data_IF_860214372740
#
_entry.id   IF_860214372740
#
_cell.length_a   1.000
_cell.length_b   1.000
_cell.length_c   1.000
_cell.angle_alpha   90.00
_cell.angle_beta   90.00
_cell.angle_gamma   90.00
#
_symmetry.space_group_name_H-M   'P 1'
#
loop_
_entity.id
_entity.type
_entity.pdbx_description
1 polymer ?
#
# COMPACT_ATOMS: atom_id res chain seq x y z
N UNK A 1 -36.17 -26.72 18.84
CA UNK A 1 -36.34 -26.95 17.22
C UNK A 1 -36.25 -25.65 16.44
N UNK A 2 -37.51 -25.45 16.20
CA UNK A 2 -38.02 -24.33 15.05
C UNK A 2 -36.93 -23.22 15.34
N UNK A 3 -36.69 -23.09 15.94
CA UNK A 3 -35.67 -21.98 16.02
C UNK A 3 -34.44 -21.86 15.73
N UNK A 4 -33.72 -23.20 16.23
CA UNK A 4 -32.30 -23.49 15.09
C UNK A 4 -32.18 -23.43 14.27
N UNK A 5 -33.43 -24.11 13.50
CA UNK A 5 -33.91 -24.68 11.79
C UNK A 5 -34.15 -23.46 11.29
N UNK A 6 -34.21 -22.19 11.84
CA UNK A 6 -34.86 -21.34 11.10
C UNK A 6 -33.51 -20.18 11.16
N UNK A 7 -32.80 -20.68 12.13
CA UNK A 7 -31.54 -19.53 12.21
C UNK A 7 -30.54 -20.38 11.36
N UNK A 8 -30.50 -21.53 11.35
CA UNK A 8 -29.60 -22.85 10.47
C UNK A 8 -30.09 -22.06 8.62
N UNK A 9 -31.22 -21.96 8.53
CA UNK A 9 -31.41 -21.36 6.94
C UNK A 9 -31.14 -20.00 6.69
N UNK A 10 -31.25 -19.07 7.87
CA UNK A 10 -30.96 -17.29 7.94
C UNK A 10 -29.64 -17.61 7.49
N UNK A 11 -28.33 -18.16 8.06
CA UNK A 11 -27.48 -18.60 7.81
C UNK A 11 -26.56 -19.10 6.29
N UNK A 12 -27.33 -19.93 6.15
CA UNK A 12 -27.33 -20.40 4.76
C UNK A 12 -27.60 -19.41 3.50
N UNK A 13 -28.84 -19.01 3.51
CA UNK A 13 -29.36 -17.65 2.71
C UNK A 13 -28.22 -16.51 3.16
N UNK A 14 -27.79 -15.85 4.02
CA UNK A 14 -26.79 -14.90 4.39
C UNK A 14 -25.19 -15.70 3.55
N UNK A 15 -25.01 -16.92 3.58
CA UNK A 15 -23.89 -17.17 3.11
C UNK A 15 -23.84 -17.23 1.52
N UNK A 16 -24.78 -18.06 0.99
CA UNK A 16 -25.37 -17.74 -0.42
C UNK A 16 -26.06 -16.67 -0.90
N UNK A 17 -26.09 -15.84 -0.42
CA UNK A 17 -26.22 -14.20 -0.92
C UNK A 17 -24.70 -13.40 -0.85
N UNK A 18 -24.16 -13.49 0.03
CA UNK A 18 -22.86 -13.50 0.36
C UNK A 18 -22.21 -13.95 -0.88
N UNK A 19 -21.72 -15.26 -0.92
CA UNK A 19 -21.04 -15.93 -1.83
C UNK A 19 -21.38 -15.20 -3.64
N UNK A 20 -22.85 -15.29 -3.64
CA UNK A 20 -23.55 -14.43 -4.99
C UNK A 20 -22.80 -13.30 -5.32
N UNK A 21 -22.87 -12.75 -4.20
CA UNK A 21 -22.48 -11.18 -4.55
C UNK A 21 -21.38 -10.92 -4.13
N UNK A 22 -20.28 -11.53 -4.23
CA UNK A 22 -18.62 -11.62 -4.04
C UNK A 22 -18.58 -12.04 -5.72
N UNK A 23 -18.97 -13.02 -6.32
CA UNK A 23 -19.11 -13.67 -7.75
C UNK A 23 -19.73 -12.66 -8.69
N UNK A 24 -20.80 -12.31 -8.30
CA UNK A 24 -21.63 -11.69 -9.26
C UNK A 24 -20.46 -10.33 -9.30
N UNK A 25 -19.82 -9.35 -8.26
CA UNK A 25 -19.42 -8.09 -8.29
C UNK A 25 -18.06 -8.55 -9.38
N UNK A 26 -17.34 -9.17 -10.30
CA UNK A 26 -16.85 -10.05 -11.15
C UNK A 26 -17.04 -9.38 -12.10
N UNK A 27 -18.33 -9.34 -12.58
CA UNK A 27 -18.75 -9.66 -13.87
C UNK A 27 -19.68 -7.96 -14.03
N UNK A 28 -20.32 -7.81 -12.61
CA UNK A 28 -21.47 -6.58 -12.56
C UNK A 28 -20.66 -5.26 -11.64
N UNK A 29 -19.80 -4.49 -11.94
CA UNK A 29 -18.80 -3.49 -11.00
C UNK A 29 -19.62 -2.47 -10.36
N UNK A 30 -21.04 -2.83 -10.75
CA UNK A 30 -22.07 -1.50 -10.62
C UNK A 30 -22.95 -1.95 -9.27
N UNK A 31 -22.65 -3.01 -8.75
CA UNK A 31 -23.53 -3.31 -7.28
C UNK A 31 -22.52 -3.35 -6.74
N UNK A 32 -23.06 -3.26 -5.02
CA UNK A 32 -22.65 -3.03 -3.87
C UNK A 32 -21.03 -3.24 -3.95
N UNK A 33 -21.19 -4.72 -3.95
CA UNK A 33 -19.83 -5.68 -3.45
C UNK A 33 -18.46 -5.49 -5.01
N UNK A 34 -19.08 -4.60 -6.11
CA UNK A 34 -18.29 -4.09 -7.16
C UNK A 34 -17.41 -2.86 -6.64
N UNK A 35 -18.00 -2.19 -5.82
CA UNK A 35 -17.57 -0.69 -5.32
C UNK A 35 -15.96 -1.28 -4.79
N UNK A 36 -16.03 -2.38 -3.98
CA UNK A 36 -14.80 -3.02 -3.36
C UNK A 36 -14.12 -4.01 -4.23
N UNK A 37 -12.93 -3.81 -5.17
CA UNK A 37 -12.53 -4.72 -5.98
C UNK A 37 -11.62 -5.74 -5.01
N UNK A 38 -10.59 -6.67 -5.01
CA UNK A 38 -10.03 -7.40 -4.66
C UNK A 38 -8.84 -6.49 -4.74
N UNK A 39 -7.79 -6.19 -4.00
CA UNK A 39 -6.68 -5.34 -3.94
C UNK A 39 -5.60 -6.89 -4.15
N UNK A 40 -4.81 -6.90 -5.31
CA UNK A 40 -3.32 -7.48 -5.44
C UNK A 40 -2.17 -6.63 -4.92
N UNK A 41 -1.28 -7.68 -4.42
CA UNK A 41 -0.31 -7.69 -4.25
C UNK A 41 0.66 -7.44 -5.42
N UNK A 42 2.53 -6.42 -5.04
CA UNK A 42 3.04 -6.43 -6.27
C UNK A 42 3.66 -8.07 -7.28
N UNK A 43 3.71 -8.66 -6.44
CA UNK A 43 3.79 -10.35 -6.36
C UNK A 43 2.92 -10.80 -7.57
N UNK A 44 1.41 -10.70 -7.52
CA UNK A 44 0.37 -10.86 -8.30
C UNK A 44 0.07 -10.51 -9.71
N UNK A 45 0.48 -9.02 -9.29
CA UNK A 45 -0.20 -8.05 -10.31
C UNK A 45 1.04 -7.72 -11.05
N UNK A 46 1.83 -7.90 -10.57
CA UNK A 46 3.82 -7.65 -11.27
C UNK A 46 3.61 -5.75 -11.10
N UNK A 47 4.87 -5.02 -11.10
CA UNK A 47 5.17 -4.44 -10.98
C UNK A 47 6.27 -3.86 -10.38
N UNK A 48 6.61 -2.59 -10.04
CA UNK A 48 7.84 -2.69 -9.53
C UNK A 48 8.24 -2.14 -7.76
N UNK A 49 9.23 -2.65 -7.17
CA UNK A 49 9.68 -2.62 -6.04
C UNK A 49 11.12 -1.48 -6.01
N UNK A 50 10.90 -0.12 -5.25
CA UNK A 50 11.92 0.65 -4.99
C UNK A 50 11.95 0.79 -3.64
N UNK A 51 13.46 0.39 -3.07
CA UNK A 51 13.90 0.40 -1.75
C UNK A 51 15.04 1.45 -1.79
N UNK A 52 14.66 2.97 -1.26
CA UNK A 52 15.24 3.99 -0.70
C UNK A 52 16.21 3.71 0.81
N UNK A 53 17.17 4.14 0.70
CA UNK A 53 17.76 4.66 2.09
C UNK A 53 17.86 6.07 2.39
N UNK A 54 17.07 6.02 3.85
CA UNK A 54 16.71 7.71 4.13
C UNK A 54 18.58 8.25 4.92
N UNK A 55 18.68 9.41 4.48
CA UNK A 55 19.67 9.87 5.40
C UNK A 55 19.15 10.85 6.68
N UNK A 56 19.21 9.94 7.39
CA UNK A 56 18.71 10.56 8.91
C UNK A 56 19.74 11.35 9.58
N UNK A 57 21.11 11.34 9.20
CA UNK A 57 22.55 11.45 9.60
C UNK A 57 22.65 13.14 10.22
N UNK A 58 21.11 14.11 9.58
CA UNK A 58 21.40 15.27 10.30
C UNK A 58 20.17 15.67 11.26
N UNK A 59 19.16 14.75 11.17
CA UNK A 59 18.21 14.35 11.86
C UNK A 59 18.30 14.26 13.77
N UNK A 60 17.98 14.93 14.79
CA UNK A 60 17.98 14.43 15.93
C UNK A 60 17.24 12.64 16.00
N UNK A 61 18.21 12.06 16.93
CA UNK A 61 17.82 10.58 17.20
C UNK A 61 16.05 10.65 17.65
N UNK A 62 15.54 11.56 18.39
CA UNK A 62 13.88 11.59 19.13
C UNK A 62 12.88 12.17 17.31
N UNK A 63 13.48 12.77 16.51
CA UNK A 63 12.86 13.16 15.54
C UNK A 63 12.69 12.01 14.30
N UNK A 64 13.64 10.77 14.17
CA UNK A 64 13.73 10.43 13.05
C UNK A 64 12.41 9.58 12.43
N UNK A 65 11.22 9.11 13.79
CA UNK A 65 10.15 8.58 13.42
C UNK A 65 9.27 9.48 12.38
N UNK A 66 8.85 10.47 12.82
CA UNK A 66 8.30 11.79 12.54
C UNK A 66 8.63 12.44 10.81
N UNK A 67 9.98 12.21 10.94
CA UNK A 67 10.33 12.59 9.70
C UNK A 67 10.59 11.25 8.63
N UNK A 68 10.42 10.29 8.94
CA UNK A 68 10.59 9.11 8.12
C UNK A 68 8.67 9.05 7.84
N UNK A 69 7.70 8.96 8.87
CA UNK A 69 6.47 9.08 9.06
C UNK A 69 5.90 10.03 7.44
N UNK A 70 6.54 12.02 7.63
CA UNK A 70 5.88 12.40 6.86
C UNK A 70 6.77 12.13 5.42
N UNK A 71 8.10 11.97 4.95
CA UNK A 71 8.74 11.43 4.29
C UNK A 71 7.62 10.44 3.33
N UNK A 72 7.55 9.31 3.98
CA UNK A 72 6.25 8.16 3.39
C UNK A 72 4.82 9.10 2.75
N UNK A 73 4.10 9.73 3.98
CA UNK A 73 3.55 10.52 3.21
C UNK A 73 3.73 11.40 2.31
N UNK A 74 4.58 11.83 2.26
CA UNK A 74 4.93 12.78 0.95
C UNK A 74 5.15 11.84 -0.51
N UNK A 75 5.88 10.57 -0.52
CA UNK A 75 5.97 9.75 -1.78
C UNK A 75 4.50 8.80 -1.97
N UNK A 76 3.36 8.91 -0.93
CA UNK A 76 2.29 8.31 -1.25
C UNK A 76 2.31 9.20 -1.92
N UNK A 77 1.38 10.57 -1.30
CA UNK A 77 0.77 11.28 -2.30
C UNK A 77 1.52 11.65 -3.44
N UNK A 78 3.16 11.67 -3.61
CA UNK A 78 3.67 12.09 -5.24
C UNK A 78 3.26 10.48 -6.12
N UNK A 79 3.11 9.35 -5.59
CA UNK A 79 2.40 8.15 -6.78
C UNK A 79 0.96 8.29 -6.90
N UNK A 80 0.23 8.36 -5.95
CA UNK A 80 -1.21 8.93 -5.85
C UNK A 80 -1.65 9.36 -7.09
N UNK A 81 -1.01 10.96 -6.92
CA UNK A 81 -0.82 12.10 -8.54
C UNK A 81 -0.79 11.27 -9.70
N UNK A 82 0.19 10.73 -9.75
CA UNK A 82 0.78 10.09 -10.90
C UNK A 82 -0.30 8.99 -11.50
N UNK A 83 -1.12 8.42 -10.79
CA UNK A 83 -2.48 7.77 -10.89
C UNK A 83 -1.88 6.22 -10.90
N UNK A 84 -0.80 5.47 -10.66
CA UNK A 84 -0.16 4.40 -9.55
C UNK A 84 -1.91 3.91 -9.04
N UNK A 85 -2.13 2.60 -9.44
CA UNK A 85 -2.96 2.08 -8.47
C UNK A 85 -2.57 1.27 -6.95
N UNK A 86 -3.32 2.05 -6.24
CA UNK A 86 -3.05 1.60 -4.66
C UNK A 86 -1.22 1.07 -4.72
N UNK A 87 -0.84 2.28 -4.35
CA UNK A 87 1.11 2.27 -4.29
C UNK A 87 0.71 1.71 -2.34
N UNK A 88 1.95 0.92 -2.39
CA UNK A 88 2.37 0.76 -0.88
C UNK A 88 3.83 1.01 -0.66
N UNK A 89 3.67 2.44 0.56
CA UNK A 89 4.83 2.70 1.04
C UNK A 89 4.98 2.28 2.48
N UNK A 90 6.60 1.99 2.81
CA UNK A 90 6.28 1.57 4.11
C UNK A 90 8.06 2.09 4.43
N UNK A 91 8.00 2.37 5.67
CA UNK A 91 9.24 2.68 6.81
C UNK A 91 9.59 1.63 7.35
N UNK A 92 11.01 1.01 7.12
CA UNK A 92 11.53 0.20 8.12
C UNK A 92 13.12 0.75 8.24
N UNK A 93 13.03 -0.08 9.62
CA UNK A 93 14.30 0.43 10.36
C UNK A 93 14.91 -1.20 10.68
N UNK A 94 16.17 -0.97 10.07
CA UNK A 94 17.14 -1.79 9.29
C UNK A 94 17.89 -1.98 10.43
N UNK A 95 18.21 -2.92 11.77
CA UNK A 95 19.62 -2.59 12.94
C UNK A 95 20.52 -3.45 11.96
N UNK A 96 21.32 -2.02 11.85
CA UNK A 96 23.07 -2.22 11.42
C UNK A 96 23.50 -3.14 12.24
N UNK A 97 24.97 -3.84 11.83
CA UNK A 97 26.40 -4.05 12.81
C UNK A 97 26.94 -3.01 13.34
N UNK A 98 26.83 -1.80 12.33
CA UNK A 98 27.38 -0.86 13.51
C UNK A 98 26.74 0.33 13.95
N UNK A 99 25.69 -0.47 15.23
CA UNK A 99 25.11 0.02 15.96
C UNK A 99 24.07 1.18 15.90
N UNK A 100 24.27 2.18 14.33
CA UNK A 100 22.87 3.21 14.19
C UNK A 100 21.96 2.16 13.21
N UNK A 101 20.95 2.33 13.98
CA UNK A 101 19.92 1.90 12.71
C UNK A 101 19.64 2.71 11.06
N UNK A 102 19.93 2.05 10.31
CA UNK A 102 19.34 2.35 9.11
C UNK A 102 17.97 2.54 8.74
N UNK A 103 17.50 3.80 8.17
CA UNK A 103 15.90 3.87 7.96
C UNK A 103 16.32 3.47 6.56
N UNK A 104 15.37 2.71 6.54
CA UNK A 104 14.87 2.20 4.59
C UNK A 104 13.08 2.61 4.62
N UNK A 105 12.72 3.41 3.19
CA UNK A 105 11.36 3.53 2.46
C UNK A 105 11.38 2.34 1.43
N UNK A 106 10.33 1.41 1.62
CA UNK A 106 10.10 0.56 0.53
C UNK A 106 8.85 1.28 -0.25
N UNK A 107 8.69 1.50 -1.38
CA UNK A 107 7.75 1.45 -2.44
C UNK A 107 7.54 0.81 -3.51
N UNK A 108 6.02 -0.14 -2.85
CA UNK A 108 6.01 -0.89 -4.19
C UNK A 108 4.75 -0.41 -5.04
N UNK A 109 5.45 -0.18 -6.45
CA UNK A 109 4.19 0.17 -7.31
C UNK A 109 3.73 -0.84 -8.43
N UNK A 110 2.48 -1.36 -8.19
CA UNK A 110 1.99 -2.48 -8.95
C UNK A 110 1.41 -2.14 -10.25
N UNK A 111 1.61 -2.38 -11.60
CA UNK A 111 1.60 -2.24 -13.04
C UNK A 111 2.66 -1.15 -13.49
N UNK A 112 3.54 -0.94 -12.06
CA UNK A 112 4.28 -0.09 -12.90
C UNK A 112 6.08 -1.23 -13.46
N UNK A 113 6.43 -1.42 -14.44
CA UNK A 113 7.07 -1.82 -15.20
C UNK A 113 8.55 -1.40 -15.33
N UNK A 114 8.26 -0.02 -15.75
CA UNK A 114 9.35 1.02 -16.23
C UNK A 114 10.12 0.93 -15.39
N UNK A 115 11.21 1.06 -14.72
CA UNK A 115 11.83 1.61 -13.58
C UNK A 115 12.43 2.85 -13.54
N UNK A 116 12.79 3.48 -14.67
CA UNK A 116 13.03 4.53 -15.18
C UNK A 116 11.80 5.30 -14.84
N UNK A 117 10.39 5.40 -15.14
CA UNK A 117 9.46 6.13 -14.95
C UNK A 117 9.25 6.30 -13.31
N UNK A 118 9.17 5.01 -12.81
CA UNK A 118 8.97 4.56 -11.30
C UNK A 118 10.00 5.35 -10.37
N UNK A 119 11.34 5.22 -10.90
CA UNK A 119 12.65 6.31 -10.28
C UNK A 119 12.22 7.80 -10.48
N UNK A 120 11.99 8.31 -11.68
CA UNK A 120 11.68 9.97 -11.60
C UNK A 120 10.27 10.28 -10.67
N UNK A 121 9.15 9.08 -11.05
CA UNK A 121 8.19 9.50 -9.59
C UNK A 121 8.50 9.78 -8.37
N UNK A 122 9.09 9.18 -7.93
CA UNK A 122 9.54 9.03 -6.29
C UNK A 122 11.04 10.34 -5.77
N UNK A 123 11.98 9.91 -7.20
CA UNK A 123 13.14 10.63 -6.96
C UNK A 123 13.43 11.92 -7.56
N UNK A 124 12.40 12.21 -8.17
CA UNK A 124 12.69 14.91 -8.62
C UNK A 124 11.74 14.94 -7.36
N UNK A 125 12.41 15.65 -6.28
CA UNK A 125 12.47 16.51 -4.98
C UNK A 125 12.37 18.32 -6.38
N UNK A 126 11.15 18.65 -6.54
CA UNK A 126 10.92 19.44 -7.66
C UNK A 126 11.94 20.71 -6.25
N UNK A 127 12.97 21.21 -6.48
CA UNK A 127 13.34 22.32 -5.93
C UNK A 127 13.04 23.62 -6.45
N UNK A 128 11.76 24.13 -5.97
CA UNK A 128 11.20 25.07 -6.40
C UNK A 128 12.22 26.18 -5.66
N UNK A 129 12.95 27.31 -6.67
CA UNK A 129 13.37 28.40 -5.86
C UNK A 129 13.42 29.32 -6.84
N UNK A 130 13.00 30.68 -5.60
CA UNK A 130 12.94 32.24 -5.98
C UNK A 130 14.42 32.79 -6.04
N UNK A 131 14.73 32.89 -7.11
CA UNK A 131 16.03 33.61 -7.31
C UNK A 131 15.58 35.04 -8.08
N UNK A 132 16.45 36.09 -7.31
CA UNK A 132 16.63 37.70 -7.78
C UNK A 132 17.68 38.10 -8.32
N UNK A 133 17.61 39.42 -9.17
CA UNK A 133 18.95 39.82 -10.31
C UNK A 133 20.46 40.16 -9.49
N UNK A 134 20.88 39.19 -10.10
CA UNK A 134 22.26 39.32 -9.45
C UNK A 134 22.75 41.25 -9.84
N UNK A 135 23.15 41.72 -8.48
CA UNK A 135 23.31 43.61 -8.58
C UNK A 135 24.93 43.28 -9.16
N UNK A 136 25.25 44.15 -9.91
CA UNK A 136 26.54 44.74 -10.60
C UNK A 136 27.24 45.20 -9.50
N UNK A 137 28.26 43.56 -9.31
CA UNK A 137 29.52 43.67 -7.83
C UNK A 137 30.67 43.02 -8.79
N UNK A 138 31.64 42.93 -8.15
CA UNK A 138 33.13 42.73 -8.21
C UNK A 138 32.71 41.49 -8.07
N UNK A 139 31.70 40.20 -8.02
CA UNK A 139 31.33 39.08 -7.60
C UNK A 139 30.83 38.48 -9.10
N UNK A 140 29.90 39.36 -9.45
CA UNK A 140 29.19 39.38 -11.02
C UNK A 140 30.32 39.13 -12.03
N UNK A 141 31.15 40.53 -11.72
CA UNK A 141 32.36 40.39 -12.70
C UNK A 141 33.25 38.91 -12.74
N UNK A 142 33.51 38.79 -11.06
CA UNK A 142 34.33 37.42 -11.44
C UNK A 142 33.74 36.36 -11.95
N UNK A 143 32.26 35.57 -11.62
CA UNK A 143 31.40 34.79 -12.23
C UNK A 143 31.35 34.98 -13.64
N UNK A 144 31.31 36.07 -14.58
CA UNK A 144 31.24 36.27 -15.33
C UNK A 144 32.56 36.08 -16.42
N UNK A 145 34.19 36.25 -15.49
CA UNK A 145 35.44 35.91 -15.91
C UNK A 145 35.75 34.34 -15.71
N UNK A 146 35.06 33.75 -14.94
CA UNK A 146 34.97 31.93 -14.94
C UNK A 146 34.24 31.74 -16.08
N UNK A 147 32.53 31.73 -16.11
CA UNK A 147 32.18 31.68 -17.51
C UNK A 147 33.05 31.79 -18.96
N UNK A 148 33.37 33.09 -19.11
CA UNK A 148 33.89 33.13 -20.11
C UNK A 148 35.70 32.06 -20.73
N UNK A 149 36.20 32.44 -19.43
CA UNK A 149 37.30 31.16 -19.41
C UNK A 149 36.78 29.92 -19.54
N UNK A 150 35.76 29.39 -18.92
CA UNK A 150 35.19 27.76 -19.39
C UNK A 150 34.61 27.92 -20.84
N UNK A 151 34.17 28.79 -21.23
CA UNK A 151 33.88 28.80 -22.91
C UNK A 151 34.42 28.97 -23.56
N UNK A 152 36.04 29.71 -23.50
CA UNK A 152 37.00 29.05 -24.23
C UNK A 152 37.90 28.07 -24.12
N UNK A 153 37.48 27.50 -22.73
CA UNK A 153 38.31 26.30 -22.57
C UNK A 153 37.22 25.04 -23.64
N UNK A 154 36.26 25.18 -23.41
CA UNK A 154 35.27 24.15 -23.80
C UNK A 154 35.10 24.59 -25.88
N UNK A 155 35.95 25.20 -26.49
CA UNK A 155 36.23 26.04 -27.84
C UNK A 155 37.16 24.92 -27.98
N UNK A 156 37.70 24.51 -27.36
CA UNK A 156 38.99 23.13 -28.09
C UNK A 156 38.35 22.15 -28.85
N UNK A 157 39.07 22.02 -30.16
CA UNK A 157 38.45 20.80 -30.91
C UNK A 157 38.85 19.79 -30.08
N UNK A 158 38.10 18.82 -30.23
CA UNK A 158 38.61 17.14 -29.69
C UNK A 158 38.49 16.78 -28.24
N UNK A 159 37.54 17.96 -27.44
CA UNK A 159 37.81 17.26 -26.00
C UNK A 159 36.45 16.61 -25.89
N UNK A 160 36.88 14.88 -25.07
CA UNK A 160 35.48 14.14 -24.55
C UNK A 160 34.71 14.80 -23.68
N UNK A 161 33.56 14.12 -23.45
CA UNK A 161 32.17 14.57 -22.68
C UNK A 161 32.60 14.49 -21.00
N UNK A 162 33.93 13.72 -20.73
CA UNK A 162 33.85 13.65 -19.32
C UNK A 162 35.04 14.57 -19.39
N UNK A 163 35.93 15.69 -20.51
CA UNK A 163 36.81 16.48 -20.18
C UNK A 163 35.81 17.76 -20.00
N UNK A 164 34.60 18.00 -20.88
CA UNK A 164 34.22 18.95 -20.92
C UNK A 164 33.54 19.39 -19.61
N UNK A 165 32.50 17.99 -19.10
CA UNK A 165 31.58 18.08 -17.66
C UNK A 165 33.13 18.40 -16.46
N UNK A 166 34.05 18.03 -16.84
CA UNK A 166 35.56 18.33 -15.66
C UNK A 166 35.74 19.82 -15.48
N UNK A 167 35.97 20.43 -16.86
CA UNK A 167 36.00 21.53 -16.75
C UNK A 167 35.13 22.74 -16.37
N UNK A 168 33.58 22.27 -16.10
CA UNK A 168 32.55 22.78 -15.51
C UNK A 168 32.61 22.94 -13.86
N UNK A 169 33.25 21.60 -13.64
CA UNK A 169 33.03 21.26 -12.15
C UNK A 169 34.25 22.08 -11.22
N UNK A 170 35.41 22.00 -11.74
CA UNK A 170 36.51 22.61 -11.64
C UNK A 170 36.83 23.85 -11.21
N UNK A 171 35.71 24.88 -11.28
CA UNK A 171 35.90 26.26 -10.82
C UNK A 171 34.05 26.49 -9.87
N UNK A 172 34.42 26.65 -8.68
CA UNK A 172 33.23 26.51 -7.68
C UNK A 172 32.02 27.55 -8.48
N UNK A 173 32.82 29.17 -8.89
CA UNK A 173 31.90 30.20 -9.74
C UNK A 173 30.57 29.65 -10.58
N UNK A 174 31.68 28.28 -11.54
CA UNK A 174 30.50 27.88 -13.04
C UNK A 174 29.47 27.08 -12.04
N UNK A 175 29.62 26.90 -10.66
CA UNK A 175 28.27 26.31 -9.54
C UNK A 175 27.20 27.45 -10.13
N UNK A 176 27.68 28.95 -9.62
CA UNK A 176 26.63 29.67 -9.58
C UNK A 176 26.07 30.40 -11.09
N UNK A 177 24.98 30.91 -10.97
CA UNK A 177 24.31 31.50 -12.04
C UNK A 177 25.09 32.62 -12.16
N UNK A 178 24.95 33.21 -13.44
CA UNK A 178 25.83 34.41 -13.59
C UNK A 178 24.20 35.99 -13.29
N UNK A 179 23.12 35.42 -13.61
CA UNK A 179 22.47 36.37 -13.17
C UNK A 179 21.45 36.49 -12.69
N UNK A 180 21.87 35.35 -11.59
CA UNK A 180 20.62 35.05 -10.59
C UNK A 180 21.12 35.01 -9.40
N UNK A 181 20.90 35.34 -7.84
CA UNK A 181 21.22 35.06 -6.88
C UNK A 181 19.89 34.01 -6.10
N UNK A 182 20.14 33.05 -5.45
CA UNK A 182 18.97 32.41 -4.56
C UNK A 182 18.53 33.60 -3.82
N UNK A 183 17.04 33.25 -3.03
CA UNK A 183 16.40 34.01 -2.20
C UNK A 183 16.20 32.77 -1.48
N UNK A 184 15.90 32.68 0.13
CA UNK A 184 15.16 32.08 1.30
C UNK A 184 13.93 31.34 1.07
N UNK A 185 13.33 32.26 -0.30
CA UNK A 185 11.62 31.33 -0.37
C UNK A 185 12.02 30.40 -1.22
N UNK A 186 11.67 28.83 -1.05
CA UNK A 186 11.84 27.76 -1.72
C UNK A 186 10.16 27.22 -1.81
N UNK A 187 10.04 26.34 -2.56
CA UNK A 187 8.96 25.27 -2.42
C UNK A 187 8.47 24.90 -0.92
N UNK A 188 9.41 24.77 0.39
CA UNK A 188 8.75 24.64 1.42
C UNK A 188 7.54 25.59 1.77
N UNK A 189 7.89 26.59 1.62
CA UNK A 189 6.95 27.44 1.89
C UNK A 189 5.26 27.99 1.13
N UNK A 190 5.50 26.95 -0.29
CA UNK A 190 4.29 27.12 -0.66
C UNK A 190 3.35 25.90 -0.44
N UNK A 191 1.85 26.91 -0.04
CA UNK A 191 0.66 25.94 0.41
C UNK A 191 0.08 25.32 -0.69
N UNK A 192 -0.45 26.24 -1.63
CA UNK A 192 -0.98 25.31 -2.65
C UNK A 192 -0.48 25.46 -3.95
N UNK A 193 -0.44 24.84 -4.95
CA UNK A 193 -0.33 25.23 -6.51
C UNK A 193 -1.90 24.54 -7.30
N UNK A 194 -2.57 25.94 -8.09
CA UNK A 194 -3.58 25.74 -9.31
C UNK A 194 -3.02 25.88 -10.16
N UNK A 195 -3.98 25.01 -11.34
CA UNK A 195 -3.81 25.85 -12.83
C UNK A 195 -5.23 26.11 -13.11
N UNK A 196 -4.66 27.10 -13.88
CA UNK A 196 -5.39 28.71 -14.13
C UNK A 196 -5.87 28.35 -15.71
N UNK A 197 -6.48 29.40 -16.19
CA UNK A 197 -6.31 29.63 -17.65
C UNK A 197 -6.29 31.34 -18.32
N UNK A 198 -5.26 31.95 -18.80
CA UNK A 198 -5.17 33.45 -18.30
C UNK A 198 -6.92 33.62 -19.50
N UNK A 199 -7.32 34.62 -19.11
CA UNK A 199 -8.32 34.74 -19.44
C UNK A 199 -8.05 36.02 -20.83
N UNK A 200 -7.42 36.16 -21.39
CA UNK A 200 -7.48 36.78 -23.10
C UNK A 200 -6.44 36.12 -24.27
N UNK A 201 -5.55 34.98 -23.55
CA UNK A 201 -5.00 34.40 -24.28
C UNK A 201 -5.22 33.23 -23.94
N UNK A 202 -6.15 32.56 -23.40
CA UNK A 202 -6.80 31.02 -22.74
C UNK A 202 -5.22 30.44 -22.58
N UNK A 203 -4.31 30.54 -22.40
CA UNK A 203 -3.10 29.95 -22.04
C UNK A 203 -3.03 29.55 -20.90
N UNK A 204 -2.96 28.09 -20.62
CA UNK A 204 -2.54 27.77 -18.75
C UNK A 204 -1.26 28.16 -18.20
N UNK A 205 -1.65 28.60 -16.77
CA UNK A 205 -0.90 28.99 -16.32
C UNK A 205 -1.02 28.24 -14.75
N UNK A 206 0.35 28.58 -14.32
CA UNK A 206 0.34 27.93 -12.78
C UNK A 206 0.40 29.37 -11.16
N UNK A 207 -0.30 29.00 -10.59
CA UNK A 207 -0.66 29.65 -9.46
C UNK A 207 -0.55 29.14 -8.69
N UNK A 208 0.83 30.18 -7.39
CA UNK A 208 1.06 29.74 -6.49
C UNK A 208 0.75 30.29 -4.91
N UNK A 209 0.33 29.98 -3.86
CA UNK A 209 -0.07 30.05 -3.22
C UNK A 209 0.97 30.06 -1.87
N UNK A 210 1.57 31.14 -0.78
CA UNK A 210 2.23 30.63 0.19
C UNK A 210 1.34 30.48 1.27
N UNK A 211 2.10 29.72 2.39
CA UNK A 211 1.66 30.08 3.36
C UNK A 211 1.76 31.49 4.17
N UNK A 212 1.86 31.65 5.50
CA UNK A 212 2.22 33.31 6.24
C UNK A 212 3.48 33.65 6.29
N UNK A 213 4.36 32.56 6.42
CA UNK A 213 5.86 33.12 6.36
C UNK A 213 6.35 33.28 5.19
N UNK A 214 5.76 32.13 3.87
CA UNK A 214 6.34 32.81 2.37
C UNK A 214 5.51 33.69 2.27
N UNK A 215 4.62 34.22 2.12
CA UNK A 215 3.61 35.29 2.22
C UNK A 215 4.98 36.55 2.39
N UNK A 216 5.05 36.47 3.53
CA UNK A 216 5.53 37.77 4.20
C UNK A 216 7.34 37.79 3.32
N UNK A 217 7.98 36.59 2.77
CA UNK A 217 9.04 36.94 2.37
C UNK A 217 9.03 37.02 1.11
N UNK A 218 7.85 36.67 0.36
CA UNK A 218 7.17 36.88 -1.15
C UNK A 218 7.03 38.30 -1.25
N UNK A 219 6.34 39.04 -0.31
CA UNK A 219 6.41 40.60 -0.39
C UNK A 219 7.24 41.49 -0.19
N UNK A 220 8.72 40.73 0.94
CA UNK A 220 9.65 41.42 0.89
C UNK A 220 10.75 41.38 -0.16
N UNK A 221 10.68 40.14 -1.06
CA UNK A 221 11.54 40.12 -1.99
C UNK A 221 10.63 41.04 -3.61
N UNK A 222 9.60 41.17 -3.94
CA UNK A 222 9.05 41.79 -4.64
C UNK A 222 8.96 43.44 -4.37
N UNK A 223 8.67 43.72 -3.13
CA UNK A 223 9.27 44.72 -2.66
C UNK A 223 10.61 45.67 -2.81
N UNK A 224 11.49 44.88 -2.77
CA UNK A 224 13.07 45.26 -3.04
C UNK A 224 13.16 45.02 -4.50
N UNK A 225 12.55 44.01 -5.65
CA UNK A 225 12.63 44.05 -6.71
C UNK A 225 11.70 44.64 -7.78
N UNK A 226 11.04 46.09 -7.04
CA UNK A 226 10.18 46.32 -8.63
C UNK A 226 11.06 46.70 -9.43
N UNK A 227 11.00 46.53 -10.79
CA UNK A 227 11.50 46.88 -12.21
C UNK A 227 12.30 45.96 -12.62
N UNK A 228 13.08 44.99 -11.55
CA UNK A 228 13.35 44.09 -11.40
C UNK A 228 12.94 42.55 -11.74
N UNK A 229 13.72 41.37 -12.31
CA UNK A 229 13.63 40.40 -12.95
C UNK A 229 13.33 39.20 -11.42
N UNK A 230 12.19 38.27 -11.19
CA UNK A 230 12.80 37.47 -10.26
C UNK A 230 12.26 36.12 -10.67
N UNK A 231 13.64 35.34 -11.07
CA UNK A 231 13.28 33.55 -12.33
C UNK A 231 13.06 33.04 -10.94
N UNK A 232 12.13 32.02 -11.14
CA UNK A 232 11.30 31.34 -10.82
C UNK A 232 12.25 30.16 -11.05
N UNK A 233 13.15 28.82 -10.39
CA UNK A 233 13.68 28.29 -10.70
C UNK A 233 12.94 26.61 -10.38
N UNK A 234 12.86 25.51 -11.49
CA UNK A 234 12.27 24.20 -10.69
C UNK A 234 13.79 22.94 -11.22
N UNK A 235 14.42 22.45 -9.78
CA UNK A 235 15.66 21.53 -10.17
C UNK A 235 16.51 22.17 -10.85
N UNK A 236 16.64 23.46 -10.79
CA UNK A 236 18.36 23.98 -11.05
C UNK A 236 18.08 24.76 -12.49
N UNK A 237 16.71 24.09 -13.34
CA UNK A 237 16.19 25.07 -14.68
C UNK A 237 15.60 26.07 -14.38
N UNK A 238 15.45 27.46 -15.17
CA UNK A 238 14.56 28.27 -15.29
C UNK A 238 13.08 28.04 -15.94
N UNK A 239 12.05 28.58 -15.15
CA UNK A 239 10.99 28.19 -15.64
C UNK A 239 10.42 29.60 -16.58
N UNK A 240 10.67 30.47 -15.18
CA UNK A 240 9.93 31.73 -15.35
C UNK A 240 10.45 32.75 -15.25
N UNK A 241 11.48 34.26 -15.71
CA UNK A 241 11.48 35.08 -15.23
C UNK A 241 10.81 36.55 -15.19
N UNK A 242 9.21 36.47 -14.62
CA UNK A 242 8.64 37.74 -14.76
C UNK A 242 9.45 39.27 -14.65
N UNK A 243 8.80 40.17 -14.47
CA UNK A 243 9.43 41.38 -13.93
C UNK A 243 8.58 41.74 -13.03
N UNK A 244 8.75 41.90 -11.88
CA UNK A 244 8.37 42.67 -10.74
C UNK A 244 7.54 44.31 -10.78
N UNK A 245 6.35 44.07 -11.14
CA UNK A 245 5.38 45.77 -11.31
C UNK A 245 5.22 46.27 -10.43
N UNK A 246 4.96 45.77 -9.49
CA UNK A 246 4.20 46.31 -8.20
C UNK A 246 4.46 45.20 -6.51
N UNK A 247 4.89 45.75 -5.70
CA UNK A 247 4.98 44.68 -4.40
C UNK A 247 3.73 43.74 -4.55
N UNK A 248 4.32 42.64 -4.48
CA UNK A 248 2.95 41.43 -4.14
C UNK A 248 2.74 41.74 -2.90
N UNK A 249 1.20 41.28 -1.98
CA UNK A 249 1.29 41.76 -0.48
C UNK A 249 0.72 40.24 -0.43
N UNK A 250 -0.23 39.84 -0.74
CA UNK A 250 -1.03 38.68 -1.11
C UNK A 250 -1.02 37.30 -1.12
N UNK A 251 0.56 36.92 -1.17
CA UNK A 251 1.18 36.13 -1.28
C UNK A 251 0.84 34.68 -2.71
N UNK A 252 0.70 35.31 -3.35
CA UNK A 252 0.23 34.80 -4.99
C UNK A 252 1.45 35.01 -5.98
N UNK A 253 2.27 34.04 -6.20
CA UNK A 253 3.03 34.10 -7.50
C UNK A 253 2.08 33.14 -8.37
N UNK A 254 2.60 34.18 -9.92
CA UNK A 254 1.98 33.45 -11.20
C UNK A 254 3.18 32.68 -12.10
N UNK A 255 3.16 31.60 -12.03
CA UNK A 255 4.06 30.48 -13.19
C UNK A 255 3.38 31.10 -14.59
N UNK A 256 3.92 31.88 -15.57
CA UNK A 256 3.81 32.04 -17.14
C UNK A 256 4.69 31.42 -17.75
N UNK A 257 4.13 31.18 -19.52
CA UNK A 257 5.09 30.37 -20.15
C UNK A 257 4.29 29.56 -21.11
N UNK A 258 5.26 29.03 -21.70
CA UNK A 258 4.40 28.15 -23.23
C UNK A 258 4.15 26.68 -22.83
N UNK A 259 3.40 26.82 -21.73
CA UNK A 259 3.12 25.29 -21.15
C UNK A 259 1.79 24.61 -21.93
N UNK A 260 1.75 23.98 -22.27
CA UNK A 260 0.53 22.90 -22.32
C UNK A 260 0.11 22.78 -21.73
N UNK A 261 -1.62 22.19 -21.69
CA UNK A 261 -2.15 21.55 -20.69
C UNK A 261 -1.91 20.15 -19.71
N UNK A 262 -1.55 19.68 -20.56
CA UNK A 262 -0.87 18.38 -19.94
C UNK A 262 0.40 19.00 -18.82
N UNK A 263 1.40 20.05 -19.78
CA UNK A 263 2.57 20.06 -18.93
C UNK A 263 2.45 21.29 -17.43
N UNK A 264 0.97 21.87 -17.53
CA UNK A 264 0.90 22.65 -16.39
C UNK A 264 0.36 22.15 -15.18
N UNK A 265 -0.31 20.78 -15.76
CA UNK A 265 -0.88 19.73 -14.69
C UNK A 265 -0.17 19.24 -14.01
N UNK A 266 0.87 18.66 -14.88
CA UNK A 266 1.91 18.13 -14.25
C UNK A 266 2.95 18.46 -13.50
N UNK A 267 3.41 19.86 -13.69
CA UNK A 267 3.69 20.81 -12.88
C UNK A 267 2.92 21.32 -11.51
N UNK A 268 1.69 21.46 -11.80
CA UNK A 268 1.35 21.71 -10.27
C UNK A 268 1.03 20.45 -9.65
N UNK A 269 0.85 19.34 -10.01
CA UNK A 269 1.43 18.12 -9.48
C UNK A 269 2.65 17.95 -8.40
N UNK A 270 3.47 18.31 -9.43
CA UNK A 270 5.24 18.10 -8.73
C UNK A 270 4.92 19.01 -7.67
N UNK A 271 5.14 20.12 -7.62
CA UNK A 271 4.70 21.43 -6.93
C UNK A 271 3.91 21.42 -5.53
N UNK A 272 2.47 20.45 -5.30
CA UNK A 272 1.51 20.18 -4.47
C UNK A 272 2.05 19.26 -4.17
N UNK A 273 3.04 18.47 -4.62
CA UNK A 273 3.73 17.17 -3.84
C UNK A 273 4.35 17.29 -2.89
N UNK A 274 5.58 18.21 -3.13
CA UNK A 274 6.25 19.17 -1.45
C UNK A 274 7.47 18.59 -1.99
N UNK A 275 8.44 19.21 -1.19
CA UNK A 275 10.08 18.43 -0.84
C UNK A 275 9.91 17.46 -0.07
N UNK A 276 11.30 16.82 -0.55
CA UNK A 276 11.53 15.23 0.47
C UNK A 276 12.07 16.01 1.90
N UNK A 277 11.00 15.29 3.10
CA UNK A 277 11.76 15.86 4.03
C UNK A 277 13.06 15.10 4.82
N UNK A 278 13.19 14.27 4.19
CA UNK A 278 14.76 13.60 4.56
C UNK A 278 15.09 12.84 3.01
N UNK A 279 16.71 13.35 2.10
CA UNK A 279 16.98 13.19 1.51
C UNK A 279 17.06 11.39 1.33
N UNK A 280 16.63 10.82 -0.03
CA UNK A 280 17.20 9.08 -0.31
C UNK A 280 17.30 8.80 -1.13
N UNK A 281 18.25 7.85 -0.96
CA UNK A 281 19.32 7.49 -2.34
C UNK A 281 18.29 5.68 -2.11
N UNK A 282 18.43 5.68 -3.90
CA UNK A 282 18.10 4.38 -4.13
C UNK A 282 18.91 3.41 -4.08
N UNK A 283 18.37 2.33 -2.74
CA UNK A 283 19.27 0.96 -3.05
C UNK A 283 19.44 -0.03 -3.71
N UNK A 284 17.97 -0.47 -4.09
CA UNK A 284 17.85 -1.72 -4.59
C UNK A 284 16.55 -1.45 -5.52
N UNK A 285 16.25 -2.50 -6.52
CA UNK A 285 14.98 -1.92 -7.58
C UNK A 285 14.87 -3.87 -7.65
N UNK A 286 13.75 -3.83 -7.70
CA UNK A 286 13.17 -5.07 -7.82
C UNK A 286 11.62 -4.88 -9.44
N UNK A 287 11.88 -5.75 -9.96
CA UNK A 287 10.56 -5.86 -10.79
C UNK A 287 10.13 -7.29 -10.96
N UNK A 288 9.03 -7.08 -11.30
CA UNK A 288 7.98 -8.07 -11.14
C UNK A 288 7.08 -8.54 -12.12
N UNK A 289 7.17 -9.49 -13.37
CA UNK A 289 6.35 -9.31 -14.40
C UNK A 289 5.53 -9.88 -14.03
N UNK A 290 4.27 -9.08 -14.59
CA UNK A 290 2.59 -9.21 -14.34
C UNK A 290 2.49 -11.06 -14.87
N UNK A 291 3.43 -11.79 -15.83
CA UNK A 291 3.26 -12.57 -16.16
C UNK A 291 2.94 -13.88 -15.20
N UNK A 292 4.36 -13.75 -14.57
CA UNK A 292 4.91 -14.87 -13.30
C UNK A 292 3.61 -14.29 -11.93
N UNK A 293 3.36 -12.97 -11.62
CA UNK A 293 2.06 -12.97 -10.64
C UNK A 293 0.94 -14.17 -11.04
N UNK A 294 0.22 -13.14 -12.68
CA UNK A 294 -1.03 -14.30 -12.71
C UNK A 294 -0.87 -15.45 -12.94
N UNK A 295 0.47 -15.94 -13.12
CA UNK A 295 0.67 -17.31 -13.15
C UNK A 295 0.30 -18.06 -11.56
N UNK A 296 1.05 -17.20 -10.86
CA UNK A 296 0.86 -17.70 -8.75
C UNK A 296 -0.40 -17.39 -8.71
N UNK A 297 -0.69 -16.50 -8.47
CA UNK A 297 -2.83 -16.41 -9.08
C UNK A 297 -3.30 -17.30 -9.21
N UNK A 298 -3.07 -17.99 -10.07
CA UNK A 298 -3.82 -18.96 -10.98
C UNK A 298 -3.60 -20.60 -10.72
N UNK A 299 -2.46 -20.41 -10.27
CA UNK A 299 -1.87 -21.88 -9.28
C UNK A 299 -2.15 -21.48 -7.88
N UNK A 300 -2.46 -20.72 -7.21
CA UNK A 300 -3.05 -21.07 -5.93
C UNK A 300 -4.64 -21.07 -5.96
N UNK A 301 -5.15 -20.11 -6.41
CA UNK A 301 -6.74 -20.90 -6.66
C UNK A 301 -7.00 -22.24 -7.03
N UNK A 302 -6.64 -22.70 -7.94
CA UNK A 302 -6.27 -23.90 -8.64
C UNK A 302 -6.05 -25.03 -7.24
N UNK A 303 -5.00 -24.69 -6.46
CA UNK A 303 -4.49 -25.68 -5.52
C UNK A 303 -5.67 -25.49 -4.19
N UNK A 304 -6.06 -23.64 -4.14
CA UNK A 304 -7.30 -23.86 -2.56
C UNK A 304 -7.93 -24.44 -3.30
N UNK A 305 -8.67 -24.94 -4.57
CA UNK A 305 -9.89 -25.42 -5.08
C UNK A 305 -9.74 -27.18 -4.79
N UNK A 306 -9.13 -27.38 -5.23
CA UNK A 306 -8.27 -28.44 -5.11
C UNK A 306 -8.01 -29.22 -2.81
N UNK A 307 -7.89 -28.52 -2.89
CA UNK A 307 -7.54 -28.72 -1.58
C UNK A 307 -8.75 -28.58 -0.70
N UNK A 308 -9.41 -27.76 -0.91
CA UNK A 308 -11.29 -27.43 -0.45
C UNK A 308 -12.00 -29.04 -1.05
N UNK A 309 -11.55 -28.80 -2.16
CA UNK A 309 -12.86 -30.80 -2.36
C UNK A 309 -11.73 -31.85 -1.84
N UNK A 310 -10.83 -31.80 -1.98
CA UNK A 310 -10.25 -33.10 -0.67
C UNK A 310 -10.62 -33.30 0.22
N UNK A 311 -10.65 -31.95 1.31
CA UNK A 311 -11.06 -31.93 2.48
C UNK A 311 -12.35 -32.30 3.00
N UNK A 312 -13.10 -31.47 1.47
CA UNK A 312 -14.60 -31.99 1.65
C UNK A 312 -15.07 -33.39 1.79
N UNK A 313 -14.64 -33.64 0.90
CA UNK A 313 -14.69 -35.21 0.00
C UNK A 313 -14.01 -36.31 1.46
N UNK A 314 -12.70 -35.82 2.00
CA UNK A 314 -12.54 -36.60 3.19
C UNK A 314 -13.58 -36.26 4.70
N UNK A 315 -13.90 -35.26 4.86
CA UNK A 315 -14.96 -34.80 5.75
C UNK A 315 -16.47 -35.64 5.54
N UNK A 316 -16.91 -35.62 3.96
CA UNK A 316 -18.23 -36.34 4.12
C UNK A 316 -17.92 -38.04 3.60
N UNK A 317 -16.82 -38.43 3.60
CA UNK A 317 -16.75 -40.00 3.55
C UNK A 317 -16.51 -40.21 5.07
N UNK A 318 -15.64 -40.08 5.99
CA UNK A 318 -15.00 -40.24 7.35
C UNK A 318 -16.24 -40.38 8.19
N UNK A 319 -16.86 -38.79 8.31
CA UNK A 319 -17.56 -38.26 9.60
C UNK A 319 -19.27 -37.97 8.56
N UNK A 320 -19.47 -38.37 7.68
CA UNK A 320 -20.97 -38.60 7.22
C UNK A 320 -21.94 -37.23 7.41
N UNK A 321 -23.16 -37.70 8.11
CA UNK A 321 -23.72 -36.12 8.34
C UNK A 321 -22.86 -35.06 9.26
N UNK A 322 -22.12 -34.90 9.86
CA UNK A 322 -21.28 -34.08 10.71
C UNK A 322 -20.28 -33.47 9.00
N UNK A 323 -19.62 -34.37 9.18
CA UNK A 323 -18.92 -34.00 7.67
C UNK A 323 -19.09 -33.38 6.32
N UNK A 324 -21.07 -33.74 6.17
CA UNK A 324 -21.23 -33.05 5.22
C UNK A 324 -21.75 -31.45 5.94
N UNK A 325 -21.82 -31.08 7.32
CA UNK A 325 -22.49 -29.95 7.78
C UNK A 325 -21.16 -29.42 8.10
N UNK A 326 -19.97 -29.93 8.58
CA UNK A 326 -18.77 -29.06 8.41
C UNK A 326 -18.49 -28.64 6.71
N UNK A 327 -18.82 -29.23 5.62
CA UNK A 327 -18.60 -29.02 4.59
C UNK A 327 -19.25 -28.03 4.46
N UNK A 328 -20.55 -27.47 4.99
CA UNK A 328 -21.04 -26.53 4.36
C UNK A 328 -21.00 -25.36 5.24
N UNK A 329 -20.65 -25.44 6.40
CA UNK A 329 -19.54 -24.42 7.26
C UNK A 329 -18.22 -24.42 6.90
N UNK A 330 -17.81 -24.72 6.28
CA UNK A 330 -16.73 -24.19 5.35
C UNK A 330 -17.04 -23.41 3.91
N UNK A 331 -17.86 -24.05 3.45
CA UNK A 331 -18.61 -23.15 2.72
C UNK A 331 -18.72 -21.70 2.62
N UNK A 332 -19.38 -21.78 3.78
CA UNK A 332 -19.96 -20.41 4.81
C UNK A 332 -18.29 -19.49 4.97
N UNK A 333 -17.65 -20.61 5.72
CA UNK A 333 -16.53 -19.76 6.21
C UNK A 333 -15.86 -18.91 5.05
N UNK A 334 -15.60 -19.51 3.70
CA UNK A 334 -14.81 -19.13 2.36
C UNK A 334 -15.56 -18.13 2.03
N UNK A 335 -16.55 -17.83 2.27
CA UNK A 335 -17.85 -16.94 1.64
C UNK A 335 -17.16 -15.89 2.31
N UNK A 336 -17.58 -15.93 3.66
CA UNK A 336 -17.40 -14.91 4.62
C UNK A 336 -15.59 -14.46 4.27
N UNK A 337 -14.53 -14.93 4.44
CA UNK A 337 -13.43 -14.38 4.34
C UNK A 337 -13.47 -13.75 2.85
N UNK A 338 -13.74 -14.35 1.91
CA UNK A 338 -13.67 -13.85 1.15
C UNK A 338 -14.68 -12.02 0.77
N UNK A 339 -15.73 -12.45 1.39
CA UNK A 339 -16.27 -11.05 1.92
C UNK A 339 -15.63 -9.88 2.59
N UNK A 340 -14.89 -10.46 3.32
CA UNK A 340 -14.11 -9.44 4.54
C UNK A 340 -13.04 -9.46 3.85
N UNK A 341 -12.24 -9.47 2.83
CA UNK A 341 -10.85 -9.30 2.18
C UNK A 341 -11.44 -8.10 0.76
N UNK A 342 -12.86 -8.04 0.58
CA UNK A 342 -13.15 -7.21 -0.31
C UNK A 342 -13.70 -5.77 0.58
N UNK A 343 -14.43 -6.10 1.74
CA UNK A 343 -14.69 -5.11 2.52
C UNK A 343 -13.52 -3.86 3.48
N UNK A 344 -12.69 -5.06 3.59
CA UNK A 344 -11.53 -4.31 4.50
C UNK A 344 -10.60 -4.57 3.37
N UNK A 345 -10.35 -3.60 3.14
CA UNK A 345 -8.97 -3.50 2.08
C UNK A 345 -7.71 -4.21 2.00
N UNK A 346 -7.59 -5.65 2.34
CA UNK A 346 -6.40 -6.66 2.30
C UNK A 346 -5.75 -6.77 1.38
N UNK A 347 -4.54 -6.30 0.92
CA UNK A 347 -3.72 -6.77 0.18
C UNK A 347 -3.58 -7.96 -0.12
N UNK A 348 -3.98 -8.81 -1.12
CA UNK A 348 -3.83 -10.02 -1.39
C UNK A 348 -2.35 -10.12 -2.25
N UNK A 349 -1.21 -10.70 -1.64
CA UNK A 349 -0.06 -11.17 -2.15
C UNK A 349 0.13 -12.72 -2.25
N UNK A 350 0.65 -13.17 -3.27
CA UNK A 350 0.64 -14.75 -3.33
C UNK A 350 1.06 -15.14 -1.68
N UNK A 351 1.59 -14.95 -0.73
CA UNK A 351 1.83 -15.06 0.90
C UNK A 351 0.41 -15.43 1.30
N UNK A 352 0.05 -14.14 1.32
CA UNK A 352 -1.47 -13.95 1.99
C UNK A 352 -2.17 -14.86 1.49
N UNK A 353 -2.35 -15.40 -0.09
CA UNK A 353 -3.32 -16.29 -0.11
C UNK A 353 -2.91 -17.75 -0.04
N UNK A 354 -1.54 -18.18 0.58
CA UNK A 354 -0.79 -19.23 1.55
C UNK A 354 -1.52 -19.35 2.55
N UNK A 355 -1.62 -18.16 3.32
CA UNK A 355 -1.76 -17.57 4.48
C UNK A 355 -3.79 -18.29 4.47
N UNK A 356 -4.19 -18.25 3.52
CA UNK A 356 -5.74 -18.19 3.83
C UNK A 356 -5.93 -19.36 3.17
N UNK A 357 -5.11 -20.37 2.88
CA UNK A 357 -5.42 -21.76 2.16
C UNK A 357 -4.49 -22.12 3.52
N UNK A 358 -3.99 -22.02 4.36
CA UNK A 358 -3.73 -22.88 5.29
C UNK A 358 -4.50 -22.41 6.29
N UNK A 359 -5.31 -21.03 6.78
CA UNK A 359 -6.41 -21.25 7.24
C UNK A 359 -7.64 -22.07 7.44
N UNK A 360 -8.03 -22.04 5.87
CA UNK A 360 -9.08 -23.14 5.50
C UNK A 360 -8.89 -24.98 6.18
N UNK A 361 -7.77 -25.08 6.58
CA UNK A 361 -7.16 -26.42 7.27
C UNK A 361 -7.33 -26.09 8.62
N UNK A 362 -7.20 -25.19 8.98
CA UNK A 362 -7.28 -24.67 10.89
C UNK A 362 -9.11 -24.38 11.01
N UNK A 363 -9.50 -23.95 10.20
CA UNK A 363 -11.41 -24.42 9.83
C UNK A 363 -11.86 -25.47 10.01
N UNK A 364 -11.62 -26.40 9.45
CA UNK A 364 -11.58 -27.92 9.32
C UNK A 364 -11.39 -28.46 10.50
N UNK A 365 -9.88 -28.09 11.31
CA UNK A 365 -9.75 -28.91 12.68
C UNK A 365 -10.31 -28.40 14.01
N UNK A 366 -10.86 -27.49 14.29
CA UNK A 366 -11.97 -27.19 14.82
C UNK A 366 -13.12 -28.28 14.93
N UNK A 367 -13.72 -28.53 13.50
CA UNK A 367 -14.62 -29.06 13.21
C UNK A 367 -14.45 -30.88 13.75
N UNK A 368 -13.24 -31.02 12.97
CA UNK A 368 -13.10 -32.73 13.32
C UNK A 368 -12.55 -32.63 15.04
N UNK A 369 -12.23 -31.97 16.05
CA UNK A 369 -12.27 -31.95 17.35
C UNK A 369 -13.34 -31.86 17.90
N UNK A 370 -13.97 -31.29 17.68
CA UNK A 370 -15.66 -31.24 17.84
C UNK A 370 -16.13 -32.67 17.78
N UNK A 371 -15.89 -33.21 16.51
CA UNK A 371 -16.76 -34.61 15.88
C UNK A 371 -16.20 -35.56 16.74
N UNK A 372 -14.88 -35.22 16.95
CA UNK A 372 -14.32 -36.91 17.90
C UNK A 372 -14.86 -36.93 19.43
N UNK A 373 -14.82 -35.54 19.94
CA UNK A 373 -15.22 -35.62 21.28
C UNK A 373 -16.77 -36.49 21.01
N UNK A 374 -17.64 -36.06 20.45
CA UNK A 374 -19.03 -36.11 20.45
C UNK A 374 -18.91 -37.57 20.20
N UNK A 375 -18.25 -38.39 19.40
CA UNK A 375 -18.33 -39.27 19.00
C UNK A 375 -17.63 -40.38 20.12
N UNK A 376 -16.41 -39.73 21.11
CA UNK A 376 -16.14 -40.12 22.66
C UNK A 376 -17.52 -40.41 23.27
N UNK A 377 -18.35 -39.13 23.43
CA UNK A 377 -19.49 -39.57 24.49
C UNK A 377 -20.68 -40.36 24.12
N UNK A 378 -20.80 -40.46 22.04
CA UNK A 378 -21.80 -41.74 22.07
C UNK A 378 -21.63 -43.21 22.15
N UNK A 379 -20.23 -43.06 22.13
CA UNK A 379 -19.42 -44.49 22.64
C UNK A 379 -19.98 -44.65 23.62
N UNK A 380 -20.06 -43.67 24.99
CA UNK A 380 -20.31 -44.02 26.18
C UNK A 380 -22.00 -44.09 26.24
N UNK A 381 -22.40 -44.57 25.68
CA UNK A 381 -24.43 -44.45 25.25
C UNK A 381 -25.11 -43.53 25.53
N UNK A 382 -24.56 -41.80 25.40
CA UNK A 382 -25.29 -40.96 26.03
C UNK A 382 -26.12 -40.62 24.55
N UNK A 383 -26.76 -39.83 23.93
CA UNK A 383 -28.04 -39.78 23.35
C UNK A 383 -27.51 -38.39 22.33
N UNK A 384 -27.75 -38.63 21.23
CA UNK A 384 -26.89 -37.93 20.43
C UNK A 384 -27.08 -36.40 20.48
N UNK A 385 -27.59 -35.97 21.24
CA UNK A 385 -28.13 -34.39 21.49
C UNK A 385 -27.47 -34.24 22.60
N UNK A 386 -26.93 -34.99 24.03
CA UNK A 386 -26.29 -34.70 24.82
C UNK A 386 -25.03 -34.79 24.28
N UNK A 387 -24.19 -36.08 23.63
CA UNK A 387 -22.83 -36.41 23.09
C UNK A 387 -22.77 -34.66 22.52
N UNK A 388 -23.30 -34.52 21.63
CA UNK A 388 -23.24 -33.13 20.89
C UNK A 388 -22.76 -31.77 22.25
N UNK A 389 -23.45 -31.78 22.89
CA UNK A 389 -23.64 -30.59 23.85
C UNK A 389 -22.20 -30.73 24.82
N UNK A 390 -21.35 -32.29 25.00
CA UNK A 390 -20.93 -32.34 25.67
C UNK A 390 -19.65 -32.49 25.27
N UNK A 391 -19.28 -32.63 23.35
CA UNK A 391 -18.74 -32.65 22.64
C UNK A 391 -18.11 -31.22 22.21
N UNK A 392 -18.38 -30.72 22.01
CA UNK A 392 -18.65 -28.95 21.85
C UNK A 392 -18.22 -28.56 23.44
N UNK A 393 -18.76 -28.72 24.71
CA UNK A 393 -18.25 -28.12 25.92
C UNK A 393 -16.32 -28.52 26.15
N UNK A 394 -16.39 -29.43 25.83
CA UNK A 394 -14.89 -30.65 25.87
C UNK A 394 -14.09 -30.15 24.54
N UNK A 395 -14.23 -30.11 23.57
CA UNK A 395 -13.51 -28.95 22.47
C UNK A 395 -13.12 -28.15 22.95
N UNK A 396 -13.88 -27.05 22.94
CA UNK A 396 -13.84 -25.71 23.74
C UNK A 396 -12.43 -25.34 24.08
N UNK A 397 -11.90 -25.77 25.01
CA UNK A 397 -10.87 -25.20 25.76
C UNK A 397 -9.83 -25.68 24.45
N UNK A 398 -9.92 -26.25 24.22
CA UNK A 398 -8.62 -26.88 23.02
C UNK A 398 -8.64 -26.06 22.16
N UNK A 399 -9.48 -25.68 21.33
CA UNK A 399 -9.76 -25.12 20.18
C UNK A 399 -9.64 -23.86 20.58
N UNK A 400 -9.71 -22.97 21.45
CA UNK A 400 -9.71 -21.55 22.24
C UNK A 400 -8.09 -21.56 22.04
N UNK A 401 -7.88 -22.14 23.29
CA UNK A 401 -5.92 -22.27 23.37
C UNK A 401 -5.34 -22.34 21.83
N UNK A 402 -5.43 -23.49 21.32
CA UNK A 402 -4.49 -23.59 19.84
C UNK A 402 -4.92 -22.57 18.93
N UNK A 403 -6.45 -21.60 18.75
CA UNK A 403 -6.55 -20.55 17.72
C UNK A 403 -6.27 -19.21 18.80
N UNK A 404 -5.90 -19.05 20.02
CA UNK A 404 -5.58 -18.07 20.43
C UNK A 404 -3.49 -18.00 20.49
N UNK A 405 -3.11 -19.34 20.32
CA UNK A 405 -1.73 -19.30 20.09
C UNK A 405 -1.44 -19.14 18.74
N UNK A 406 -1.90 -19.43 17.60
CA UNK A 406 -2.10 -19.38 16.84
C UNK A 406 -1.99 -17.77 16.20
N UNK A 407 -3.23 -17.46 16.97
CA UNK A 407 -3.52 -15.46 16.67
C UNK A 407 -1.91 -14.43 17.59
N UNK A 408 -1.95 -15.16 18.34
CA UNK A 408 -0.23 -14.60 19.17
C UNK A 408 0.70 -14.70 17.55
N UNK A 409 0.93 -15.80 17.14
CA UNK A 409 1.69 -15.69 15.94
C UNK A 409 1.87 -14.82 14.77
N UNK A 410 0.07 -15.00 14.48
CA UNK A 410 -0.09 -14.12 13.47
C UNK A 410 0.18 -12.60 14.15
N UNK A 411 0.08 -12.15 15.06
CA UNK A 411 -0.06 -10.35 15.37
C UNK A 411 2.04 -10.27 15.39
N UNK A 412 2.44 -11.32 16.32
CA UNK A 412 3.92 -11.48 16.29
C UNK A 412 4.37 -10.95 14.77
N UNK A 413 4.20 -12.06 13.55
CA UNK A 413 4.68 -11.82 12.22
C UNK A 413 4.16 -11.04 11.19
N UNK A 414 2.75 -10.26 11.80
CA UNK A 414 2.61 -8.97 11.40
C UNK A 414 3.54 -7.47 11.74
N UNK A 415 3.40 -8.07 13.05
CA UNK A 415 4.43 -6.30 13.94
C UNK A 415 5.76 -6.39 13.31
N UNK A 416 6.49 -7.45 13.45
CA UNK A 416 7.78 -7.64 13.21
C UNK A 416 8.54 -8.26 11.86
N UNK A 417 7.29 -8.71 10.69
CA UNK A 417 7.23 -9.31 9.62
C UNK A 417 7.26 -8.18 8.33
N UNK A 418 8.40 -8.30 7.26
CA UNK A 418 8.55 -7.81 6.49
C UNK A 418 6.95 -7.83 5.33
N UNK A 419 6.86 -6.36 4.58
CA UNK A 419 5.35 -6.89 4.02
C UNK A 419 4.96 -8.17 3.12
N UNK A 420 5.98 -8.88 3.07
CA UNK A 420 5.04 -10.29 2.29
C UNK A 420 4.65 -11.20 3.49
N UNK A 421 5.35 -10.78 4.33
CA UNK A 421 5.05 -12.03 5.80
C UNK A 421 3.85 -11.41 6.79
N UNK A 422 3.67 -9.86 6.82
CA UNK A 422 2.79 -9.23 6.91
C UNK A 422 1.47 -9.66 6.38
N UNK A 423 1.20 -9.82 4.85
CA UNK A 423 0.06 -10.44 3.69
C UNK A 423 -0.27 -11.55 4.49
N UNK A 424 0.82 -12.37 4.45
CA UNK A 424 0.61 -13.87 5.04
C UNK A 424 -0.15 -14.10 6.65
N UNK A 425 0.54 -12.76 7.50
CA UNK A 425 -0.20 -13.22 8.65
C UNK A 425 -1.22 -12.34 8.95
N UNK A 426 -1.81 -11.37 8.53
CA UNK A 426 -2.88 -10.75 8.48
C UNK A 426 -4.13 -11.92 7.81
N UNK A 427 -4.09 -12.33 6.86
CA UNK A 427 -4.77 -13.33 6.19
C UNK A 427 -5.12 -14.28 6.92
N UNK A 428 -3.72 -15.17 7.40
CA UNK A 428 -3.81 -15.88 8.52
C UNK A 428 -4.51 -15.42 9.85
N UNK A 429 -4.18 -14.30 10.08
CA UNK A 429 -5.00 -13.92 11.98
C UNK A 429 -6.40 -13.60 11.58
N UNK A 430 -7.44 -13.31 10.19
CA UNK A 430 -8.62 -12.58 9.72
C UNK A 430 -9.67 -14.30 9.94
N UNK A 431 -8.62 -15.32 9.50
CA UNK A 431 -8.76 -17.10 8.96
C UNK A 431 -9.06 -17.47 9.99
N UNK A 432 -8.21 -17.25 11.26
CA UNK A 432 -8.27 -17.68 12.57
C UNK A 432 -9.70 -17.70 13.34
N UNK A 433 -9.81 -15.92 13.12
CA UNK A 433 -11.14 -15.56 13.84
C UNK A 433 -12.32 -15.82 13.26
N UNK A 434 -12.55 -15.51 11.98
CA UNK A 434 -13.57 -16.29 10.83
C UNK A 434 -13.64 -17.83 11.40
N UNK A 435 -12.73 -18.65 11.42
CA UNK A 435 -12.67 -20.25 11.79
C UNK A 435 -13.36 -20.61 12.92
N UNK A 436 -12.97 -19.65 14.19
CA UNK A 436 -13.45 -19.92 15.65
C UNK A 436 -15.48 -19.64 15.58
N UNK A 437 -15.12 -18.49 14.58
CA UNK A 437 -16.76 -18.45 14.25
C UNK A 437 -17.85 -19.20 13.82
N UNK A 438 -16.86 -19.94 12.84
CA UNK A 438 -17.61 -20.67 11.72
C UNK A 438 -17.99 -21.94 12.71
N UNK A 439 -16.79 -22.62 13.37
CA UNK A 439 -16.58 -23.61 14.06
C UNK A 439 -17.97 -23.70 15.32
N UNK A 440 -18.27 -22.91 16.25
CA UNK A 440 -18.87 -22.12 17.36
C UNK A 440 -20.03 -21.66 17.28
N UNK A 441 -20.33 -21.27 15.95
CA UNK A 441 -21.75 -20.53 15.52
C UNK A 441 -22.30 -21.24 14.67
N UNK A 442 -21.61 -21.72 13.42
CA UNK A 442 -22.32 -22.02 12.50
C UNK A 442 -22.23 -23.59 12.41
N UNK A 443 -21.08 -24.45 12.45
CA UNK A 443 -21.55 -25.51 12.76
C UNK A 443 -21.86 -27.00 14.18
N UNK A 444 -22.07 -25.73 15.05
CA UNK A 444 -23.35 -25.78 16.03
C UNK A 444 -24.16 -25.61 15.82
N UNK A 445 -25.11 -24.25 14.73
CA UNK A 445 -26.36 -24.08 14.78
C UNK A 445 -26.77 -25.39 13.86
N UNK A 446 -26.38 -25.70 12.73
CA UNK A 446 -26.63 -26.79 11.44
C UNK A 446 -26.56 -28.15 12.04
N UNK A 447 -25.78 -28.34 13.34
CA UNK A 447 -25.99 -30.08 13.94
C UNK A 447 -27.07 -29.80 14.93
N UNK A 448 -27.34 -28.75 15.52
CA UNK A 448 -28.30 -28.49 16.57
C UNK A 448 -29.42 -28.71 15.82
N UNK A 449 -29.74 -27.77 14.37
CA UNK A 449 -30.73 -27.89 13.67
C UNK A 449 -31.34 -29.05 13.02
N UNK A 450 -30.71 -30.39 12.59
CA UNK A 450 -30.96 -31.96 12.55
C UNK A 450 -31.73 -32.34 13.49
N UNK A 451 -31.34 -31.89 14.74
CA UNK A 451 -33.15 -32.41 15.65
C UNK A 451 -32.99 -33.85 15.97
N UNK A 452 -31.57 -34.61 15.73
CA UNK A 452 -32.25 -36.14 15.99
C UNK A 452 -32.05 -36.49 17.08
N UNK A 453 -33.32 -37.02 18.03
CA UNK A 453 -32.64 -37.76 19.01
C UNK A 453 -33.21 -39.61 18.39
N UNK A 454 -32.43 -40.27 19.60
CA UNK A 454 -32.50 -41.40 19.12
C UNK A 454 -31.35 -42.23 19.45
N UNK A 455 -31.56 -43.55 20.29
CA UNK A 455 -30.15 -44.57 20.15
C UNK A 455 -29.74 -45.30 19.07
N UNK A 456 -30.31 -45.41 17.76
CA UNK A 456 -30.96 -46.29 16.91
C UNK A 456 -29.70 -46.81 15.78
N UNK A 457 -29.33 -48.11 15.95
CA UNK A 457 -27.67 -48.02 15.74
C UNK A 457 -27.66 -47.33 13.79
N UNK A 458 -29.26 -46.97 13.27
CA UNK A 458 -28.59 -46.32 11.68
C UNK A 458 -28.33 -44.77 12.20
N UNK A 459 -29.04 -44.11 13.41
CA UNK A 459 -28.57 -42.66 13.94
C UNK A 459 -26.86 -42.85 14.64
N UNK A 460 -26.26 -43.89 14.85
CA UNK A 460 -25.45 -43.99 15.50
C UNK A 460 -24.54 -43.90 14.31
N UNK A 461 -24.44 -45.00 13.33
CA UNK A 461 -24.03 -45.12 12.19
C UNK A 461 -23.77 -43.43 11.41
N UNK A 462 -24.51 -42.75 11.15
CA UNK A 462 -24.68 -41.62 10.37
C UNK A 462 -23.75 -40.53 11.18
N UNK A 463 -23.93 -40.67 12.37
CA UNK A 463 -23.01 -39.58 13.53
C UNK A 463 -21.95 -40.10 14.06
N UNK A 464 -21.59 -41.31 13.54
CA UNK A 464 -20.37 -41.61 13.95
C UNK A 464 -19.04 -41.55 12.68
N UNK A 465 -18.20 -42.06 13.12
CA UNK A 465 -17.33 -41.62 12.32
C UNK A 465 -16.40 -43.08 11.95
N UNK A 466 -15.60 -42.79 10.95
CA UNK A 466 -14.91 -44.38 10.16
C UNK A 466 -15.58 -45.16 9.24
N UNK A 467 -14.62 -46.55 8.96
CA UNK A 467 -15.31 -47.25 8.22
C UNK A 467 -15.94 -48.69 9.09
N UNK A 468 -15.84 -48.37 10.31
CA UNK A 468 -16.46 -49.97 10.97
C UNK A 468 -18.10 -49.18 11.15
#
# INVERSE_FOLDING_TARGET
MWRKRFIAFILVLVGAGLGYGVYASQYHPTGFFGKFPFKYGLDIQGGTQLTYQADTSKIATGDVRANMDALRDVIERRVNLFGVSEPVVQTEEVNALSGKPLQRLIVELPGVTDIKKATDLIGQTPLLEFKTERPDSKEKEAVKAAYTKAQEALKKEGLTDAEKQQIMVSDPLLQEDLNYIPTKLTGAYLSKATMQFDSRTNEPKVLLTFNDEGRAMFAQITKENVGKTVAIYLDGSPISSPVVREAILDGNAEISGSFNVAQARELVGRLNSGALPVPIALLSTETVGATLGEKALHSGVKAGVYGVLIVALFLIVWYRVPGIVATLALAIYITLMLTIFKLIPVTLTAAGIAGFILSIGMAVDANILIFERMKEELKKGKDISDAMHDGFTRAWLSIRDSNISSMISAVILFWFGTSLVKGFALTLGIGVLVSMFSAITVTRTFLYSLGTHGRGAAVRFLFGSGIK
#
